data_IF_093875311330
#
_entry.id   IF_093875311330
#
_cell.length_a   1.000
_cell.length_b   1.000
_cell.length_c   1.000
_cell.angle_alpha   90.00
_cell.angle_beta   90.00
_cell.angle_gamma   90.00
#
_symmetry.space_group_name_H-M   'P 1'
#
loop_
_entity.id
_entity.type
_entity.pdbx_description
1 polymer ?
#
# COMPACT_ATOMS: atom_id res chain seq x y z
N UNK A 1 61.11 29.73 -39.11
CA UNK A 1 60.56 28.42 -38.95
C UNK A 1 60.19 28.24 -37.69
N UNK A 2 58.92 29.15 -36.80
CA UNK A 2 57.94 28.77 -37.01
C UNK A 2 57.72 27.65 -35.41
N UNK A 3 56.98 28.31 -34.72
CA UNK A 3 55.86 27.87 -34.17
C UNK A 3 55.81 26.69 -33.15
N UNK A 4 54.93 26.72 -31.40
CA UNK A 4 53.89 26.78 -30.65
C UNK A 4 54.05 26.27 -29.46
N UNK A 5 53.62 26.85 -28.65
CA UNK A 5 51.98 27.61 -28.23
C UNK A 5 51.40 26.47 -27.77
N UNK A 6 51.06 26.09 -26.36
CA UNK A 6 49.65 25.51 -25.49
C UNK A 6 49.54 23.93 -25.89
N UNK A 7 48.75 23.45 -24.68
CA UNK A 7 48.06 23.76 -24.07
C UNK A 7 47.69 22.31 -22.92
N UNK A 8 47.89 22.70 -21.81
CA UNK A 8 46.91 21.42 -20.93
C UNK A 8 45.85 21.28 -21.65
N UNK A 9 44.63 20.37 -21.81
CA UNK A 9 43.27 20.25 -21.73
C UNK A 9 43.17 18.03 -20.84
N UNK A 10 42.81 18.94 -19.54
CA UNK A 10 41.85 17.51 -19.17
C UNK A 10 40.78 17.81 -19.76
N UNK A 11 40.65 16.29 -20.69
CA UNK A 11 39.30 16.22 -21.50
C UNK A 11 38.40 15.09 -20.28
N UNK A 12 37.83 15.61 -19.03
CA UNK A 12 36.80 14.70 -18.00
C UNK A 12 36.06 14.65 -19.52
N UNK A 13 35.35 13.46 -19.84
CA UNK A 13 34.45 13.14 -20.64
C UNK A 13 33.27 12.62 -19.17
N UNK A 14 33.05 13.57 -19.07
CA UNK A 14 31.45 13.99 -18.34
C UNK A 14 30.42 12.51 -18.92
N UNK A 15 30.63 11.23 -18.45
CA UNK A 15 29.15 10.77 -18.87
C UNK A 15 28.07 11.41 -18.43
N UNK A 16 27.50 12.31 -19.69
CA UNK A 16 25.76 12.07 -19.24
C UNK A 16 24.83 11.00 -19.55
N UNK A 17 25.35 10.62 -18.02
CA UNK A 17 24.15 9.25 -17.60
C UNK A 17 22.74 9.76 -18.27
N UNK A 18 22.67 8.82 -19.26
CA UNK A 18 21.27 8.45 -19.84
C UNK A 18 20.15 7.63 -19.42
N UNK A 19 20.70 7.23 -18.11
CA UNK A 19 19.88 6.61 -17.26
C UNK A 19 19.00 7.28 -16.42
N UNK A 20 18.14 7.69 -16.68
CA UNK A 20 16.46 7.65 -16.17
C UNK A 20 15.55 7.90 -16.75
N UNK A 21 15.18 8.23 -17.60
CA UNK A 21 14.36 7.98 -18.75
C UNK A 21 13.29 6.61 -19.02
N UNK A 22 14.33 5.91 -19.43
CA UNK A 22 13.85 4.58 -19.72
C UNK A 22 13.78 3.42 -18.17
N UNK A 23 14.16 4.19 -17.13
CA UNK A 23 13.71 3.47 -16.07
C UNK A 23 12.64 4.15 -15.26
N UNK A 24 12.08 5.39 -15.39
CA UNK A 24 10.90 5.63 -15.20
C UNK A 24 9.61 5.44 -15.96
N UNK A 25 9.88 5.16 -17.48
CA UNK A 25 8.82 4.54 -18.37
C UNK A 25 8.09 2.66 -17.95
N UNK A 26 9.58 2.18 -17.22
CA UNK A 26 9.49 0.67 -17.06
C UNK A 26 9.02 0.53 -15.79
N UNK A 27 8.81 1.45 -14.97
CA UNK A 27 8.15 1.25 -13.88
C UNK A 27 6.67 2.14 -14.04
N UNK A 28 6.20 3.35 -14.50
CA UNK A 28 5.20 2.95 -15.38
C UNK A 28 4.58 2.02 -15.94
N UNK A 29 5.02 1.61 -16.90
CA UNK A 29 4.49 0.06 -17.95
C UNK A 29 4.11 -0.98 -16.62
N UNK A 30 5.52 -1.26 -15.34
CA UNK A 30 5.34 -2.07 -14.71
C UNK A 30 4.04 -2.33 -13.63
N UNK A 31 3.89 -0.28 -13.56
CA UNK A 31 2.57 -0.33 -12.76
C UNK A 31 1.24 -0.85 -13.15
N UNK A 32 1.28 0.23 -14.67
CA UNK A 32 -0.06 -0.38 -15.71
C UNK A 32 -0.38 -1.19 -15.99
N UNK A 33 0.88 -2.45 -16.05
CA UNK A 33 0.25 -4.00 -16.51
C UNK A 33 0.56 -4.72 -15.48
N UNK A 34 0.45 -4.28 -13.75
CA UNK A 34 0.16 -4.97 -12.67
C UNK A 34 0.86 -5.88 -12.33
N UNK A 35 2.54 -5.79 -12.99
CA UNK A 35 3.42 -6.81 -12.70
C UNK A 35 3.97 -6.49 -10.93
N UNK A 36 3.78 -5.58 -10.98
CA UNK A 36 3.94 -5.25 -9.59
C UNK A 36 3.16 -4.86 -8.66
N UNK A 37 2.74 -5.54 -7.98
CA UNK A 37 1.25 -5.58 -7.46
C UNK A 37 1.25 -5.91 -5.35
N UNK A 38 2.81 -6.04 -4.97
CA UNK A 38 2.94 -6.33 -3.34
C UNK A 38 3.07 -4.64 -2.74
N UNK A 39 2.25 -4.63 -1.14
CA UNK A 39 2.16 -3.18 -0.97
C UNK A 39 3.94 -2.68 -0.65
N UNK A 40 5.13 -3.60 -0.31
CA UNK A 40 6.30 -3.39 -0.52
C UNK A 40 6.61 -3.03 -1.87
N UNK A 41 7.05 -3.22 -3.00
CA UNK A 41 6.89 -2.55 -4.06
C UNK A 41 6.57 -1.53 -4.52
N UNK A 42 5.12 -1.34 -4.12
CA UNK A 42 3.77 -0.23 -5.01
C UNK A 42 4.35 1.02 -3.81
N UNK A 43 4.93 0.67 -2.65
CA UNK A 43 5.57 2.03 -1.92
C UNK A 43 7.06 2.27 -1.64
N UNK A 44 7.56 1.50 -2.79
CA UNK A 44 8.80 1.50 -3.26
C UNK A 44 8.84 2.46 -4.52
N UNK A 45 7.97 2.38 -5.38
CA UNK A 45 8.12 3.18 -6.50
C UNK A 45 7.24 5.03 -6.17
N UNK A 46 6.21 4.27 -5.03
CA UNK A 46 5.93 5.86 -4.28
C UNK A 46 7.00 6.69 -3.76
N UNK A 47 7.96 6.25 -3.36
CA UNK A 47 9.24 6.81 -2.41
C UNK A 47 9.82 7.51 -3.77
N UNK A 48 9.89 6.66 -5.02
CA UNK A 48 10.61 6.95 -5.86
C UNK A 48 9.94 8.47 -6.92
N UNK A 49 8.74 8.39 -7.07
CA UNK A 49 8.46 9.01 -7.33
C UNK A 49 7.98 10.81 -6.23
N UNK A 50 8.22 10.42 -5.37
CA UNK A 50 8.49 11.50 -4.58
C UNK A 50 9.72 11.76 -4.46
N UNK A 51 11.00 11.27 -4.83
CA UNK A 51 12.22 11.89 -5.36
C UNK A 51 12.34 12.58 -6.65
N UNK A 52 11.73 12.40 -7.58
CA UNK A 52 11.79 12.61 -8.84
C UNK A 52 11.86 14.31 -9.02
N UNK A 53 12.93 14.60 -9.82
CA UNK A 53 13.35 15.88 -9.66
C UNK A 53 12.59 16.69 -10.48
N UNK A 54 11.84 16.47 -11.45
CA UNK A 54 11.44 17.19 -12.28
C UNK A 54 9.52 16.95 -12.38
N UNK A 55 9.40 18.15 -11.90
CA UNK A 55 7.80 17.97 -11.94
C UNK A 55 6.94 17.20 -13.03
N UNK A 56 7.49 17.40 -14.36
CA UNK A 56 6.86 16.20 -15.28
C UNK A 56 6.71 14.99 -15.23
N UNK A 57 8.18 14.56 -14.38
CA UNK A 57 8.16 13.25 -14.13
C UNK A 57 7.63 12.50 -13.02
N UNK A 58 7.40 13.09 -12.06
CA UNK A 58 6.12 12.98 -10.70
C UNK A 58 5.09 12.91 -10.95
N UNK A 59 4.52 14.20 -12.21
CA UNK A 59 3.35 13.88 -12.87
C UNK A 59 2.83 12.93 -13.67
N UNK A 60 3.87 12.35 -14.41
CA UNK A 60 3.70 10.97 -14.96
C UNK A 60 3.37 10.19 -13.85
N UNK A 61 3.89 9.34 -12.74
CA UNK A 61 3.13 9.01 -12.10
C UNK A 61 2.23 8.38 -11.17
N UNK A 62 1.27 10.21 -11.46
CA UNK A 62 -0.19 10.27 -10.68
C UNK A 62 -1.29 9.11 -11.05
N UNK A 63 -1.32 8.70 -12.07
CA UNK A 63 -2.73 8.29 -13.01
C UNK A 63 -2.34 6.49 -12.66
N UNK A 64 -1.28 6.06 -12.78
CA UNK A 64 -0.51 4.89 -13.01
C UNK A 64 -0.36 4.25 -11.72
N UNK A 65 -0.22 4.89 -10.34
CA UNK A 65 0.14 4.53 -9.34
C UNK A 65 -1.29 4.52 -8.40
N UNK A 66 -2.34 5.70 -8.70
CA UNK A 66 -3.47 5.10 -8.62
C UNK A 66 -4.09 4.47 -8.80
N UNK A 67 -4.09 3.79 -9.50
CA UNK A 67 -4.80 3.07 -10.81
C UNK A 67 -4.19 1.57 -10.05
N UNK A 68 -2.54 1.06 -9.62
CA UNK A 68 -2.08 0.38 -9.31
C UNK A 68 -2.65 0.15 -7.57
N UNK A 69 -2.73 1.30 -7.03
CA UNK A 69 -3.29 0.94 -5.73
C UNK A 69 -4.96 0.96 -5.52
N UNK A 70 -5.58 1.34 -6.64
CA UNK A 70 -7.16 0.71 -6.72
C UNK A 70 -6.98 -1.09 -7.19
N UNK A 71 -6.25 -1.08 -8.26
CA UNK A 71 -6.31 -2.59 -8.03
C UNK A 71 -5.79 -3.14 -7.00
N UNK A 72 -4.38 -2.98 -6.55
CA UNK A 72 -4.61 -3.72 -4.82
C UNK A 72 -5.09 -3.96 -3.94
N UNK A 73 -6.22 -3.09 -3.80
CA UNK A 73 -7.21 -2.94 -2.74
C UNK A 73 -8.46 -4.02 -3.52
N UNK A 74 -8.67 -3.64 -5.03
CA UNK A 74 -10.02 -4.37 -5.38
C UNK A 74 -9.94 -5.64 -5.87
N UNK A 75 -8.26 -6.10 -6.49
CA UNK A 75 -8.13 -7.55 -6.83
C UNK A 75 -7.91 -8.25 -4.97
N UNK A 76 -7.81 -9.86 -4.96
CA UNK A 76 -7.56 -10.46 -3.74
C UNK A 76 -5.96 -10.12 -2.95
N UNK A 77 -5.01 -9.44 -3.62
CA UNK A 77 -3.72 -9.30 -3.53
C UNK A 77 -3.49 -8.50 -1.90
N UNK A 78 -4.17 -7.55 -1.65
CA UNK A 78 -4.29 -6.89 -0.74
C UNK A 78 -5.15 -7.91 0.50
N UNK A 79 -6.03 -8.74 0.21
CA UNK A 79 -6.58 -9.60 1.32
C UNK A 79 -5.55 -10.63 1.88
N UNK A 80 -4.54 -10.94 0.25
CA UNK A 80 -3.44 -11.80 0.61
C UNK A 80 -2.56 -11.40 1.31
N UNK A 81 -1.98 -10.59 1.23
CA UNK A 81 -0.96 -9.95 2.14
C UNK A 81 -1.64 -9.85 3.48
N UNK A 82 -2.49 -9.60 4.08
CA UNK A 82 -3.21 -9.47 5.46
C UNK A 82 -3.51 -10.68 5.79
N UNK A 83 -3.91 -11.44 5.43
CA UNK A 83 -3.99 -13.37 5.50
C UNK A 83 -2.38 -13.80 5.79
N UNK A 84 -1.59 -13.31 4.94
CA UNK A 84 -0.10 -13.52 5.17
C UNK A 84 0.56 -13.27 6.67
N UNK A 85 -0.30 -12.01 7.29
CA UNK A 85 0.16 -11.67 8.52
C UNK A 85 -0.91 -12.19 9.63
N UNK A 86 -2.04 -12.49 9.37
CA UNK A 86 -2.30 -12.99 10.39
C UNK A 86 -3.41 -14.34 10.14
N UNK A 87 -2.14 -15.23 10.42
CA UNK A 87 -2.42 -16.85 10.30
C UNK A 87 -2.98 -17.48 11.00
N UNK A 88 -3.21 -16.82 12.19
CA UNK A 88 -3.66 -18.26 13.20
C UNK A 88 -5.21 -17.70 13.94
N UNK A 89 -5.28 -16.64 13.25
CA UNK A 89 -6.83 -15.57 12.97
C UNK A 89 -7.16 -14.91 11.71
N UNK A 90 -7.07 -15.46 10.41
CA UNK A 90 -7.37 -15.06 8.79
C UNK A 90 -8.10 -13.69 9.22
N UNK A 91 -7.49 -12.61 8.74
CA UNK A 91 -8.59 -11.87 8.45
C UNK A 91 -9.71 -12.03 8.05
N UNK A 92 -11.01 -11.33 8.28
CA UNK A 92 -12.58 -11.37 6.97
C UNK A 92 -12.24 -10.47 6.04
N UNK A 93 -12.85 -11.38 4.48
CA UNK A 93 -12.88 -10.35 3.43
C UNK A 93 -13.85 -9.38 3.63
N UNK A 94 -14.64 -9.27 4.63
CA UNK A 94 -15.83 -8.08 5.30
C UNK A 94 -15.28 -6.75 5.89
N UNK A 95 -13.95 -6.95 6.56
CA UNK A 95 -13.87 -6.12 7.39
C UNK A 95 -12.88 -4.98 5.80
N UNK A 96 -12.00 -5.81 4.80
CA UNK A 96 -11.72 -5.30 3.91
C UNK A 96 -13.03 -4.42 2.67
N UNK A 97 -14.16 -5.01 2.17
CA UNK A 97 -14.92 -4.51 1.96
C UNK A 97 -15.48 -3.42 2.35
N UNK A 98 -16.32 -3.14 3.49
CA UNK A 98 -16.41 -2.33 4.24
C UNK A 98 -15.31 -1.31 4.03
N UNK A 99 -14.18 -1.66 4.81
CA UNK A 99 -13.32 0.01 4.59
C UNK A 99 -13.26 0.55 3.41
N UNK A 100 -13.56 -0.15 2.47
CA UNK A 100 -13.35 0.50 1.14
C UNK A 100 -14.48 0.97 0.57
N UNK A 101 -15.86 0.68 0.98
CA UNK A 101 -17.08 1.10 0.94
C UNK A 101 -16.87 2.28 1.56
N UNK A 102 -16.53 2.67 3.00
CA UNK A 102 -16.45 4.28 3.68
C UNK A 102 -15.66 5.21 2.71
N UNK A 103 -14.31 4.52 2.36
CA UNK A 103 -13.53 5.12 2.03
C UNK A 103 -13.97 5.91 0.67
N UNK A 104 -14.64 5.11 -0.26
CA UNK A 104 -15.73 5.57 -1.19
C UNK A 104 -17.12 6.32 -1.49
N UNK A 105 -17.32 6.07 -0.09
CA UNK A 105 -18.42 6.93 0.45
C UNK A 105 -17.88 8.20 1.08
N UNK A 106 -16.54 8.40 1.47
CA UNK A 106 -16.61 9.65 2.11
C UNK A 106 -15.83 10.48 0.82
N UNK A 107 -16.28 11.74 1.64
CA UNK A 107 -16.33 12.92 0.20
C UNK A 107 -14.96 13.95 0.07
N UNK A 108 -14.53 13.71 1.75
CA UNK A 108 -12.79 14.17 1.60
C UNK A 108 -11.66 13.03 1.52
N UNK A 109 -12.17 11.93 1.24
CA UNK A 109 -11.47 10.85 1.14
C UNK A 109 -10.63 11.00 -0.50
N UNK A 110 -11.02 11.70 -1.45
CA UNK A 110 -10.58 12.32 -2.93
C UNK A 110 -9.08 12.84 -2.13
N UNK A 111 -8.43 13.65 -0.67
CA UNK A 111 -7.38 13.58 -0.78
C UNK A 111 -6.04 13.05 -0.56
N UNK A 112 -6.46 12.02 -0.58
CA UNK A 112 -5.63 10.97 -0.93
C UNK A 112 -5.33 9.92 -2.03
N UNK A 113 -5.04 9.57 -3.03
CA UNK A 113 -5.02 8.79 -3.94
C UNK A 113 -4.57 7.22 -4.08
N UNK A 114 -3.97 7.26 -2.25
CA UNK A 114 -3.57 5.95 -2.10
C UNK A 114 -4.85 5.03 -1.29
N UNK A 115 -5.54 4.42 -1.94
CA UNK A 115 -6.90 3.42 -1.46
C UNK A 115 -5.87 2.32 -0.16
N UNK A 116 -5.09 2.06 -1.16
CA UNK A 116 -4.70 1.22 0.17
C UNK A 116 -4.22 1.60 2.00
N UNK A 117 -3.25 2.65 2.17
CA UNK A 117 -3.50 3.57 2.90
C UNK A 117 -5.00 3.68 4.13
N UNK A 118 -5.40 4.36 3.10
CA UNK A 118 -7.11 4.89 3.42
C UNK A 118 -7.60 3.89 3.78
N UNK A 119 -8.20 2.85 3.16
CA UNK A 119 -8.42 1.52 4.13
C UNK A 119 -7.87 0.77 4.89
N UNK A 120 -7.03 1.04 5.46
CA UNK A 120 -5.77 0.56 6.48
C UNK A 120 -6.02 1.40 7.77
N UNK A 121 -6.41 2.92 7.43
CA UNK A 121 -6.79 3.79 8.31
C UNK A 121 -8.14 3.68 9.06
N UNK A 122 -8.66 3.29 8.08
CA UNK A 122 -10.41 3.37 8.21
C UNK A 122 -10.29 2.22 9.18
N UNK A 123 -9.75 0.84 9.34
CA UNK A 123 -10.20 -0.21 9.44
C UNK A 123 -9.55 0.00 10.85
N UNK A 124 -8.32 0.81 11.07
CA UNK A 124 -7.85 1.27 12.85
C UNK A 124 -8.55 2.14 13.40
N UNK A 125 -9.07 2.93 12.60
CA UNK A 125 -9.86 4.35 13.54
C UNK A 125 -11.58 3.89 13.57
N UNK A 126 -11.71 3.18 12.91
CA UNK A 126 -13.57 3.40 12.78
C UNK A 126 -14.15 2.60 13.52
N UNK A 127 -13.16 1.82 14.54
CA UNK A 127 -13.05 0.67 15.11
C UNK A 127 -13.39 -0.76 14.32
N UNK A 128 -13.84 -0.89 12.97
CA UNK A 128 -13.99 -1.71 12.56
C UNK A 128 -13.43 -3.48 12.62
N UNK A 129 -12.23 -3.05 13.22
CA UNK A 129 -11.50 -4.43 13.34
C UNK A 129 -12.46 -5.27 15.01
N UNK A 130 -12.70 -4.10 15.91
CA UNK A 130 -13.62 -4.90 17.03
C UNK A 130 -15.02 -5.52 16.74
N UNK A 131 -15.77 -4.65 15.44
CA UNK A 131 -16.78 -5.23 15.11
C UNK A 131 -16.90 -6.58 14.41
N UNK A 132 -15.65 -6.85 13.83
CA UNK A 132 -15.53 -7.52 12.31
C UNK A 132 -14.85 -8.90 13.28
N UNK A 133 -13.98 -8.04 14.22
CA UNK A 133 -13.67 -10.00 15.34
C UNK A 133 -14.82 -10.49 16.36
N UNK A 134 -15.60 -9.89 16.78
CA UNK A 134 -16.69 -10.03 17.73
C UNK A 134 -17.78 -10.95 16.60
N UNK A 135 -17.96 -10.38 15.55
CA UNK A 135 -18.58 -11.06 14.32
C UNK A 135 -17.92 -12.24 14.04
N UNK A 136 -17.16 -12.50 13.57
CA UNK A 136 -16.31 -13.79 13.56
C UNK A 136 -16.37 -14.57 14.36
N UNK A 137 -15.59 -14.01 15.87
CA UNK A 137 -15.62 -15.12 16.62
C UNK A 137 -17.22 -15.55 16.86
N UNK A 138 -18.56 -15.09 16.25
CA UNK A 138 -19.45 -15.50 16.57
C UNK A 138 -20.39 -16.46 15.84
N UNK A 139 -19.26 -16.51 14.76
CA UNK A 139 -19.94 -17.51 14.03
C UNK A 139 -19.74 -18.84 14.20
N UNK A 140 -21.11 -19.63 13.73
CA UNK A 140 -20.83 -21.09 14.30
C UNK A 140 -20.02 -22.28 13.76
N UNK A 141 -19.05 -21.88 12.92
CA UNK A 141 -18.03 -22.47 12.19
C UNK A 141 -17.05 -22.69 12.90
N UNK A 142 -16.89 -21.51 13.78
CA UNK A 142 -15.87 -21.22 14.86
C UNK A 142 -16.08 -22.11 16.04
N UNK A 143 -17.16 -22.69 16.53
CA UNK A 143 -17.47 -23.63 17.40
C UNK A 143 -18.26 -24.90 16.99
N UNK A 144 -17.66 -25.53 15.41
CA UNK A 144 -18.13 -26.67 15.12
C UNK A 144 -19.66 -26.95 15.67
N UNK A 145 -20.75 -25.89 15.25
CA UNK A 145 -22.14 -26.19 15.54
C UNK A 145 -22.47 -25.72 16.98
N UNK A 146 -21.88 -25.86 17.67
CA UNK A 146 -21.87 -25.33 19.63
C UNK A 146 -22.39 -24.16 19.74
N UNK A 147 -23.21 -23.94 20.48
CA UNK A 147 -23.54 -22.76 21.35
C UNK A 147 -22.25 -22.36 22.22
N UNK A 148 -21.83 -21.81 22.15
CA UNK A 148 -20.51 -21.48 23.31
C UNK A 148 -21.13 -20.04 24.51
N UNK A 149 -20.51 -20.13 25.70
CA UNK A 149 -20.94 -19.31 26.02
C UNK A 149 -19.93 -17.63 25.63
N UNK A 150 -21.27 -16.84 25.98
CA UNK A 150 -20.94 -15.31 25.67
C UNK A 150 -19.04 -14.74 25.89
N UNK A 151 -18.77 -15.49 27.16
CA UNK A 151 -17.06 -15.51 27.72
C UNK A 151 -16.27 -16.08 26.89
N UNK A 152 -16.44 -17.02 25.86
CA UNK A 152 -15.65 -17.82 25.46
C UNK A 152 -15.74 -17.15 23.87
N UNK A 153 -16.64 -16.64 23.87
CA UNK A 153 -17.09 -15.72 22.21
C UNK A 153 -16.19 -14.50 22.26
N UNK A 154 -16.34 -13.79 23.46
CA UNK A 154 -15.19 -12.64 23.78
C UNK A 154 -13.66 -12.58 23.96
N UNK A 155 -13.48 -14.16 24.67
CA UNK A 155 -11.97 -14.38 24.52
C UNK A 155 -11.45 -14.62 23.42
N UNK A 156 -12.90 -15.24 22.16
CA UNK A 156 -11.91 -15.90 20.76
C UNK A 156 -11.93 -14.04 20.03
N UNK A 157 -13.01 -12.97 19.91
CA UNK A 157 -12.77 -12.25 19.22
C UNK A 157 -11.64 -11.40 19.60
N UNK A 158 -11.34 -11.32 21.28
CA UNK A 158 -9.88 -10.68 21.69
C UNK A 158 -8.54 -11.39 21.03
N UNK A 159 -8.87 -12.70 20.50
CA UNK A 159 -7.67 -13.54 19.45
C UNK A 159 -7.45 -12.28 18.29
N UNK A 160 -8.84 -12.94 17.91
CA UNK A 160 -8.85 -11.83 16.06
C UNK A 160 -8.45 -10.43 16.43
N UNK A 161 -9.07 -9.54 17.40
CA UNK A 161 -8.62 -7.99 17.37
C UNK A 161 -7.15 -7.63 17.66
N UNK A 162 -6.60 -8.61 18.34
CA UNK A 162 -5.15 -8.51 18.73
C UNK A 162 -3.95 -8.91 17.32
N UNK A 163 -4.23 -9.89 17.02
CA UNK A 163 -3.78 -10.27 15.32
C UNK A 163 -4.17 -9.40 14.18
N UNK A 164 -5.27 -9.40 14.07
CA UNK A 164 -5.91 -8.03 13.05
C UNK A 164 -5.58 -6.79 13.30
N UNK A 165 -5.37 -6.05 14.66
CA UNK A 165 -4.51 -4.95 14.52
C UNK A 165 -3.29 -4.91 14.69
N UNK A 166 -2.69 -5.82 14.85
CA UNK A 166 -0.83 -5.83 14.49
C UNK A 166 -0.60 -5.99 13.06
N UNK A 167 -1.35 -6.58 12.19
CA UNK A 167 -1.04 -6.78 10.92
C UNK A 167 -1.91 -6.07 10.15
N UNK A 168 -2.44 -4.87 10.66
CA UNK A 168 -3.21 -3.51 10.26
C UNK A 168 -1.76 -2.69 10.72
N UNK A 169 -1.75 -2.24 12.04
CA UNK A 169 -0.29 -1.49 12.41
C UNK A 169 0.96 -1.78 11.57
N UNK A 170 1.00 -3.24 11.28
CA UNK A 170 2.50 -3.82 10.41
C UNK A 170 2.43 -2.97 8.60
N UNK A 171 1.34 -3.33 8.49
CA UNK A 171 0.98 -2.66 7.15
C UNK A 171 1.25 -1.28 7.08
N UNK A 172 0.31 -0.56 7.89
CA UNK A 172 1.10 1.07 8.01
C UNK A 172 1.92 1.43 8.26
N UNK A 173 3.20 0.80 8.91
CA UNK A 173 4.63 1.12 8.78
C UNK A 173 4.93 1.59 7.38
N UNK A 174 4.75 0.92 6.32
CA UNK A 174 5.01 1.43 5.02
C UNK A 174 5.22 2.90 5.31
N UNK A 175 4.25 3.69 5.53
CA UNK A 175 4.24 5.48 5.68
C UNK A 175 4.54 5.56 7.05
N UNK A 176 5.50 6.59 6.76
CA UNK A 176 6.02 6.93 8.11
C UNK A 176 5.09 8.08 8.08
N UNK A 177 4.22 9.17 6.70
CA UNK A 177 3.67 10.17 6.91
C UNK A 177 2.51 9.56 6.02
N UNK A 178 1.84 11.01 6.07
CA UNK A 178 -0.03 9.83 5.47
C UNK A 178 0.54 10.39 3.85
N UNK A 179 -0.01 9.81 2.94
CA UNK A 179 0.48 9.88 1.32
C UNK A 179 -0.49 11.00 0.86
N UNK A 180 0.34 12.44 0.51
CA UNK A 180 -0.25 13.10 -0.24
C UNK A 180 0.62 13.07 -1.23
N UNK A 181 -0.17 13.87 -2.40
CA UNK A 181 0.72 14.37 -3.70
C UNK A 181 1.03 15.32 -3.70
N UNK A 182 1.72 16.29 -4.00
CA UNK A 182 2.57 17.64 -4.30
C UNK A 182 2.10 17.84 -5.65
#
# INVERSE_FOLDING_TARGET
MSTRSGSVSSGGSGKTSDKPKASIQQLIDSLTTHRINTLTELCRIERIAATCDSEAEARAFQQPMTEAWTYYVSSNQFLTELRGLTRSYPISAEIVAEAYRRVRSDPDSNRSWNLAWLCLTRMRDDGLVRIFSDAEARKPEMWGGKGPSEKMVQQLATCFEDEWRAAIETMLRHWTTPPTWY
#
